data_IF_996041524677
#
_entry.id   IF_996041524677
#
_cell.length_a   1.000
_cell.length_b   1.000
_cell.length_c   1.000
_cell.angle_alpha   90.00
_cell.angle_beta   90.00
_cell.angle_gamma   90.00
#
_symmetry.space_group_name_H-M   'P 1'
#
loop_
_entity.id
_entity.type
_entity.pdbx_description
1 polymer ?
#
# COMPACT_ATOMS: atom_id res chain seq x y z
N UNK A 1 21.00 -13.70 19.54
CA UNK A 1 19.86 -13.57 20.14
C UNK A 1 19.41 -15.68 20.60
N UNK A 2 18.76 -15.96 21.38
CA UNK A 2 18.12 -17.04 21.51
C UNK A 2 16.95 -17.52 20.52
N UNK A 3 16.93 -18.39 19.56
CA UNK A 3 15.76 -18.35 18.52
C UNK A 3 14.80 -19.32 19.87
N UNK A 4 14.59 -20.06 20.39
CA UNK A 4 13.30 -20.41 20.57
C UNK A 4 12.86 -19.32 21.98
N UNK A 5 14.05 -18.26 22.50
CA UNK A 5 13.33 -17.46 23.38
C UNK A 5 12.31 -16.41 22.43
N UNK A 6 13.10 -16.03 21.59
CA UNK A 6 12.98 -14.85 20.16
C UNK A 6 11.16 -15.58 19.78
N UNK A 7 11.00 -16.71 19.41
CA UNK A 7 9.82 -17.86 18.84
C UNK A 7 8.58 -17.30 20.16
N UNK A 8 9.24 -17.97 21.18
CA UNK A 8 8.32 -17.97 22.34
C UNK A 8 7.44 -16.39 22.45
N UNK A 9 8.17 -15.30 22.46
CA UNK A 9 7.97 -13.91 22.58
C UNK A 9 6.89 -13.30 21.16
N UNK A 10 7.39 -13.77 20.53
CA UNK A 10 6.67 -13.50 19.44
C UNK A 10 5.13 -14.46 19.21
N UNK A 11 5.13 -15.42 19.54
CA UNK A 11 4.29 -16.33 19.59
C UNK A 11 3.17 -15.78 20.81
N UNK A 12 3.77 -15.07 21.64
CA UNK A 12 2.71 -14.65 22.60
C UNK A 12 1.92 -13.37 22.16
N UNK A 13 2.99 -12.49 21.94
CA UNK A 13 2.31 -11.57 20.79
C UNK A 13 1.52 -11.34 19.50
N UNK A 14 1.73 -12.08 18.87
CA UNK A 14 0.70 -12.74 18.02
C UNK A 14 -0.96 -13.64 18.58
N UNK A 15 -0.73 -14.52 19.31
CA UNK A 15 -1.74 -14.83 19.95
C UNK A 15 -2.42 -13.70 20.78
N UNK A 16 -1.33 -12.84 21.28
CA UNK A 16 -2.53 -11.60 22.70
C UNK A 16 -3.33 -10.72 21.22
N UNK A 17 -2.73 -10.53 20.07
CA UNK A 17 -3.19 -10.14 19.16
C UNK A 17 -4.70 -10.91 18.41
N UNK A 18 -4.12 -12.08 18.42
CA UNK A 18 -5.91 -12.62 17.73
C UNK A 18 -6.78 -12.97 18.72
N UNK A 19 -6.29 -12.95 20.32
CA UNK A 19 -7.38 -12.73 21.25
C UNK A 19 -8.40 -11.88 21.46
N UNK A 20 -7.88 -10.46 20.94
CA UNK A 20 -9.06 -9.51 20.62
C UNK A 20 -9.92 -9.56 19.65
N UNK A 21 -11.40 -9.53 20.51
CA UNK A 21 -12.85 -9.27 19.85
C UNK A 21 -13.22 -9.35 18.28
N UNK A 22 -12.38 -8.01 17.99
CA UNK A 22 -12.15 -7.80 16.75
C UNK A 22 -11.03 -7.83 15.46
N UNK A 23 -10.25 -9.05 15.93
CA UNK A 23 -9.62 -9.77 15.35
C UNK A 23 -9.75 -10.66 14.25
N UNK A 24 -9.30 -10.62 13.49
CA UNK A 24 -10.05 -11.88 12.28
C UNK A 24 -8.82 -12.33 11.46
N UNK A 25 -8.70 -13.51 11.13
CA UNK A 25 -7.62 -14.19 10.00
C UNK A 25 -6.17 -13.50 10.62
N UNK A 26 -5.85 -12.97 11.55
CA UNK A 26 -4.69 -13.17 12.44
C UNK A 26 -3.74 -13.38 11.81
N UNK A 27 -2.57 -12.66 11.38
CA UNK A 27 -1.08 -13.32 10.79
C UNK A 27 -0.10 -12.19 10.79
N UNK A 28 1.16 -12.66 11.21
CA UNK A 28 2.40 -12.26 10.95
C UNK A 28 3.42 -13.00 10.47
N UNK A 29 4.41 -12.54 9.65
CA UNK A 29 5.56 -13.37 9.53
C UNK A 29 6.71 -12.19 9.03
N UNK A 30 7.94 -13.18 9.75
CA UNK A 30 9.03 -12.05 10.38
C UNK A 30 10.08 -12.92 9.35
N UNK A 31 11.41 -12.41 8.81
CA UNK A 31 12.34 -12.51 8.21
C UNK A 31 13.85 -11.57 8.94
N UNK A 32 15.02 -12.15 9.45
CA UNK A 32 15.95 -11.57 9.30
C UNK A 32 16.95 -12.76 9.19
N UNK A 33 18.57 -11.99 9.24
CA UNK A 33 19.61 -13.27 8.74
C UNK A 33 19.96 -13.75 10.16
N UNK A 34 19.42 -15.37 9.62
CA UNK A 34 19.58 -16.45 10.54
C UNK A 34 18.43 -16.73 11.60
N UNK A 35 17.42 -16.18 10.96
CA UNK A 35 16.05 -16.41 11.75
C UNK A 35 14.72 -15.96 10.89
N UNK A 36 13.75 -17.11 11.46
CA UNK A 36 12.80 -17.08 10.70
C UNK A 36 11.27 -17.18 11.59
N UNK A 37 10.73 -16.37 11.26
CA UNK A 37 9.33 -16.81 12.56
C UNK A 37 7.88 -16.51 11.44
N UNK A 38 6.54 -17.30 11.41
CA UNK A 38 5.56 -17.22 10.81
C UNK A 38 4.30 -17.80 11.64
N UNK A 39 3.70 -17.04 11.71
CA UNK A 39 2.42 -17.28 12.81
C UNK A 39 0.91 -16.82 12.31
N UNK A 40 -0.05 -18.08 12.61
CA UNK A 40 -0.99 -18.10 11.50
C UNK A 40 -1.91 -18.36 12.42
N UNK A 41 -3.09 -17.44 12.95
CA UNK A 41 -4.20 -18.25 13.30
C UNK A 41 -5.43 -19.56 12.89
N UNK A 42 -5.66 -19.95 13.99
CA UNK A 42 -6.37 -21.57 13.33
C UNK A 42 -7.37 -21.27 12.40
N UNK A 43 -8.32 -19.91 12.34
CA UNK A 43 -9.25 -19.79 11.49
C UNK A 43 -9.16 -18.64 10.56
N UNK A 44 -7.76 -18.83 10.26
CA UNK A 44 -7.49 -17.68 9.31
C UNK A 44 -6.85 -18.43 8.15
N UNK A 45 -6.73 -17.40 6.74
CA UNK A 45 -6.46 -18.53 5.20
C UNK A 45 -5.01 -17.39 5.26
N UNK A 46 -4.25 -18.75 4.27
CA UNK A 46 -2.88 -18.30 3.72
C UNK A 46 -3.33 -16.98 2.89
N UNK A 47 -4.00 -16.53 2.12
CA UNK A 47 -4.64 -15.71 1.39
C UNK A 47 -5.33 -13.98 2.39
N UNK A 48 -4.89 -12.80 2.18
CA UNK A 48 -5.51 -12.04 2.24
C UNK A 48 -5.18 -10.60 1.40
N UNK A 49 -5.97 -10.07 1.50
CA UNK A 49 -6.05 -8.89 0.66
C UNK A 49 -4.62 -8.00 1.53
N UNK A 50 -3.54 -7.34 0.92
CA UNK A 50 -2.74 -6.79 1.24
C UNK A 50 -3.53 -4.84 1.29
N UNK A 51 -4.55 -5.03 0.73
CA UNK A 51 -4.84 -3.01 0.54
C UNK A 51 -3.59 -1.90 0.00
N UNK A 52 -3.07 -1.12 0.34
CA UNK A 52 -2.34 -0.27 0.38
C UNK A 52 -1.13 -0.52 0.37
N UNK A 53 -0.88 -1.38 0.95
CA UNK A 53 0.77 -2.34 0.46
C UNK A 53 0.64 -2.64 -1.16
N UNK A 54 -0.34 -2.88 -1.76
CA UNK A 54 -0.08 -2.84 -3.14
C UNK A 54 0.83 -1.57 -4.14
N UNK A 55 0.38 -0.58 -3.35
CA UNK A 55 1.11 0.75 -3.56
C UNK A 55 3.02 0.59 -3.90
N UNK A 56 3.25 -0.86 -3.18
CA UNK A 56 4.62 -0.94 -3.11
C UNK A 56 4.90 -1.08 -4.68
N UNK A 57 4.45 -2.45 -5.00
CA UNK A 57 4.33 -2.95 -6.43
C UNK A 57 4.12 -1.98 -7.54
N UNK A 58 2.85 -1.11 -7.34
CA UNK A 58 2.64 -0.48 -8.43
C UNK A 58 4.12 0.30 -8.84
N UNK A 59 4.39 1.04 -7.58
CA UNK A 59 5.69 1.78 -7.37
C UNK A 59 7.32 1.22 -7.95
N UNK A 60 7.44 0.04 -8.08
CA UNK A 60 8.29 -0.76 -8.33
C UNK A 60 7.68 -1.02 -9.64
N UNK A 61 7.02 -1.33 -10.34
CA UNK A 61 6.78 -1.34 -11.87
C UNK A 61 7.10 -0.02 -12.40
N UNK A 62 6.10 1.14 -11.76
CA UNK A 62 6.43 2.20 -12.09
C UNK A 62 7.99 2.84 -12.17
N UNK A 63 8.62 2.15 -11.68
CA UNK A 63 10.63 2.71 -11.34
C UNK A 63 11.07 1.29 -12.49
N UNK A 64 10.80 0.52 -12.31
CA UNK A 64 11.28 -0.68 -14.00
C UNK A 64 10.89 0.66 -14.77
N UNK A 65 9.47 0.68 -15.29
CA UNK A 65 9.56 1.40 -16.69
C UNK A 65 10.39 2.67 -16.70
N UNK A 66 11.04 3.36 -15.95
CA UNK A 66 11.86 4.67 -15.75
C UNK A 66 13.23 4.01 -15.91
N UNK A 67 13.85 2.87 -14.81
CA UNK A 67 14.96 2.00 -15.24
C UNK A 67 15.09 1.56 -17.25
N UNK A 68 13.80 1.00 -17.70
CA UNK A 68 13.78 1.22 -19.14
C UNK A 68 13.63 2.38 -19.82
N UNK A 69 13.76 3.66 -19.66
CA UNK A 69 14.16 4.71 -19.56
C UNK A 69 12.62 4.73 -20.72
N UNK A 70 11.30 4.53 -20.65
CA UNK A 70 10.08 4.82 -21.07
C UNK A 70 9.68 5.91 -20.95
N UNK A 71 9.79 6.73 -19.83
CA UNK A 71 9.63 7.66 -19.06
C UNK A 71 10.82 8.44 -17.67
N UNK A 72 10.28 9.30 -17.52
CA UNK A 72 11.25 9.73 -16.47
C UNK A 72 9.71 9.82 -15.12
N UNK A 73 10.69 10.27 -14.26
CA UNK A 73 9.66 10.77 -12.73
C UNK A 73 9.14 12.32 -13.32
N UNK A 74 10.16 13.12 -13.93
CA UNK A 74 9.37 14.23 -14.26
C UNK A 74 8.45 14.51 -15.62
N UNK A 75 8.52 12.93 -16.35
CA UNK A 75 7.76 13.35 -17.46
C UNK A 75 6.07 13.44 -16.72
N UNK A 76 5.28 14.87 -17.45
CA UNK A 76 4.14 15.00 -17.33
C UNK A 76 2.83 13.30 -17.57
N UNK A 77 2.18 13.27 -16.29
CA UNK A 77 1.54 12.09 -16.64
C UNK A 77 0.38 12.32 -17.76
N UNK A 78 0.21 13.80 -17.72
CA UNK A 78 -1.01 13.77 -19.16
C UNK A 78 -0.18 13.11 -20.58
N UNK A 79 1.03 13.25 -20.67
CA UNK A 79 1.36 12.53 -21.82
C UNK A 79 1.80 11.18 -21.62
N UNK A 80 1.38 10.18 -20.77
CA UNK A 80 1.32 8.74 -20.54
C UNK A 80 -0.22 7.92 -20.36
N UNK A 81 -1.08 9.30 -20.59
CA UNK A 81 -2.38 8.60 -20.23
C UNK A 81 -3.63 9.20 -21.46
N UNK A 82 -4.41 8.38 -21.82
CA UNK A 82 -5.46 8.70 -22.98
C UNK A 82 -5.96 10.04 -22.94
N UNK A 83 -6.16 10.90 -23.76
CA UNK A 83 -6.21 12.10 -23.91
C UNK A 83 -7.73 12.51 -22.99
N UNK A 84 -7.53 13.30 -22.61
CA UNK A 84 -8.46 13.92 -21.40
C UNK A 84 -8.93 13.19 -19.69
N UNK A 85 -8.25 12.22 -19.74
CA UNK A 85 -7.86 11.73 -18.45
C UNK A 85 -7.61 12.62 -17.97
N UNK A 86 -6.57 13.74 -17.72
CA UNK A 86 -6.18 14.84 -16.48
C UNK A 86 -7.33 15.42 -16.38
N UNK A 87 -8.33 15.95 -17.20
CA UNK A 87 -8.63 17.33 -17.36
C UNK A 87 -9.74 17.65 -15.92
N UNK A 88 -9.52 18.44 -15.42
CA UNK A 88 -10.13 18.98 -14.42
C UNK A 88 -9.78 18.17 -13.39
N UNK A 89 -8.68 16.88 -13.06
CA UNK A 89 -8.71 16.61 -11.69
C UNK A 89 -7.92 17.64 -10.88
N UNK A 90 -7.49 18.92 -11.65
CA UNK A 90 -6.62 19.64 -10.90
C UNK A 90 -7.37 20.93 -10.99
N UNK A 91 -8.49 20.97 -11.03
CA UNK A 91 -9.80 22.35 -11.46
C UNK A 91 -10.10 22.63 -10.31
N UNK A 92 -9.88 24.12 -9.73
CA UNK A 92 -10.40 24.80 -9.31
C UNK A 92 -10.21 26.48 -9.07
N UNK A 93 -10.77 27.14 -8.61
CA UNK A 93 -10.77 28.83 -9.07
C UNK A 93 -10.90 28.81 -10.49
N UNK A 94 -11.51 28.29 -11.33
CA UNK A 94 -10.91 28.73 -12.92
C UNK A 94 -9.69 28.66 -13.32
N UNK A 95 -8.71 27.71 -12.94
CA UNK A 95 -7.64 27.31 -13.53
C UNK A 95 -7.22 25.63 -13.40
N UNK A 96 -6.60 25.07 -14.56
CA UNK A 96 -6.74 23.36 -14.41
C UNK A 96 -5.21 23.85 -14.72
N UNK A 97 -4.76 22.86 -13.33
CA UNK A 97 -3.30 22.65 -13.59
C UNK A 97 -2.87 21.55 -13.56
N UNK A 98 -3.63 20.30 -14.13
CA UNK A 98 -3.53 19.05 -14.58
C UNK A 98 -2.46 18.32 -15.09
N UNK A 99 -2.42 19.08 -16.21
CA UNK A 99 -1.17 19.19 -17.03
C UNK A 99 0.34 19.19 -16.63
N UNK A 100 0.44 19.94 -15.21
CA UNK A 100 1.68 20.18 -14.46
C UNK A 100 2.27 19.17 -13.78
N UNK A 101 0.72 17.91 -13.70
CA UNK A 101 1.28 16.93 -12.71
C UNK A 101 2.10 15.49 -13.30
N UNK A 102 2.95 15.65 -12.89
CA UNK A 102 4.64 14.12 -13.10
C UNK A 102 3.90 13.36 -12.58
N UNK A 103 5.01 12.26 -13.00
CA UNK A 103 4.85 10.36 -12.38
C UNK A 103 5.45 10.93 -10.90
N UNK A 104 6.12 11.59 -10.65
CA UNK A 104 7.29 11.85 -9.60
C UNK A 104 5.67 12.27 -7.86
N UNK A 105 4.95 13.75 -8.87
CA UNK A 105 3.87 13.30 -8.32
C UNK A 105 2.60 12.66 -7.63
N UNK A 106 2.83 12.06 -8.51
CA UNK A 106 1.86 10.55 -8.01
C UNK A 106 1.78 9.77 -7.33
N UNK A 107 3.52 9.39 -7.46
CA UNK A 107 4.06 8.15 -6.84
C UNK A 107 4.35 8.82 -5.37
N UNK A 108 4.48 10.47 -5.62
CA UNK A 108 4.82 10.71 -3.60
C UNK A 108 3.47 11.22 -3.20
N UNK A 109 2.41 11.30 -3.54
CA UNK A 109 1.29 11.65 -3.00
C UNK A 109 1.19 13.45 -3.00
N UNK A 110 2.12 13.96 -4.12
CA UNK A 110 2.13 15.58 -3.92
C UNK A 110 1.65 16.01 -5.44
N UNK A 111 0.59 15.10 -5.88
CA UNK A 111 0.01 15.78 -7.21
C UNK A 111 -1.07 17.52 -6.78
N UNK A 112 -1.56 17.39 -5.70
CA UNK A 112 -2.96 17.50 -4.65
C UNK A 112 -4.15 17.59 -5.57
N UNK A 113 -4.52 16.70 -6.48
CA UNK A 113 -5.52 15.90 -6.47
C UNK A 113 -6.28 15.48 -5.84
N UNK A 114 -7.38 15.43 -5.35
CA UNK A 114 -8.62 15.01 -4.20
C UNK A 114 -8.57 13.43 -4.19
N UNK A 115 -8.72 13.07 -3.00
CA UNK A 115 -8.33 11.68 -3.15
C UNK A 115 -10.46 11.06 -2.77
N UNK A 116 -10.62 9.54 -4.13
CA UNK A 116 -12.00 9.34 -4.44
C UNK A 116 -12.15 8.69 -3.79
N UNK A 117 -11.66 7.51 -2.60
CA UNK A 117 -11.69 6.76 -1.99
C UNK A 117 -12.93 7.25 -0.54
N UNK A 118 -11.52 7.85 0.60
CA UNK A 118 -12.05 8.71 1.66
C UNK A 118 -12.52 9.59 1.36
N UNK A 119 -12.63 10.97 0.34
CA UNK A 119 -13.00 12.13 0.27
C UNK A 119 -13.92 12.53 -0.53
N UNK A 120 -15.24 12.76 0.26
CA UNK A 120 -16.84 12.65 0.20
C UNK A 120 -16.93 14.64 -0.89
N UNK A 121 -17.46 14.34 -2.06
CA UNK A 121 -18.33 15.09 -2.76
C UNK A 121 -19.34 16.11 -1.86
N UNK A 122 -19.45 16.90 -1.50
CA UNK A 122 -20.47 18.05 -0.66
C UNK A 122 -21.52 17.18 -1.45
N UNK A 123 -22.69 17.32 -0.15
CA UNK A 123 -23.91 16.43 -0.36
C UNK A 123 -23.53 14.82 -0.74
N UNK A 124 -22.78 13.98 -0.78
CA UNK A 124 -22.82 12.97 -0.95
C UNK A 124 -21.52 12.08 0.14
N UNK A 125 -21.34 10.54 0.34
CA UNK A 125 -20.62 9.93 0.68
C UNK A 125 -19.29 9.90 0.28
N UNK A 126 -18.25 9.32 1.07
CA UNK A 126 -17.07 8.67 0.49
C UNK A 126 -17.53 7.33 0.03
N UNK A 127 -16.95 7.07 -1.01
CA UNK A 127 -16.95 5.53 -1.81
C UNK A 127 -16.66 4.28 -0.21
N UNK A 128 -15.89 4.56 0.47
CA UNK A 128 -15.34 4.28 1.86
C UNK A 128 -16.84 4.02 2.58
N UNK A 129 -17.59 4.86 2.40
CA UNK A 129 -18.89 4.92 3.43
C UNK A 129 -19.94 4.14 3.01
N UNK A 130 -19.92 4.07 1.79
CA UNK A 130 -20.84 3.13 0.92
C UNK A 130 -20.45 1.80 0.89
N UNK A 131 -18.97 1.67 1.01
CA UNK A 131 -18.70 0.04 0.95
C UNK A 131 -18.86 -0.48 2.81
N UNK A 132 -18.80 0.44 3.24
CA UNK A 132 -19.19 -0.56 4.69
C UNK A 132 -20.64 -0.45 4.60
N UNK A 133 -21.60 -0.03 3.74
CA UNK A 133 -23.34 -0.99 4.02
C UNK A 133 -23.51 -2.20 2.77
N UNK A 134 -22.77 -1.87 1.62
CA UNK A 134 -22.53 -3.17 1.01
C UNK A 134 -21.74 -3.32 -0.12
N UNK A 135 -21.71 -4.29 -1.22
CA UNK A 135 -20.46 -4.07 -1.94
C UNK A 135 -20.92 -3.47 -3.17
N UNK A 136 -19.74 -2.97 -3.66
CA UNK A 136 -19.66 -1.90 -5.19
C UNK A 136 -19.14 -1.98 -5.99
N UNK A 137 -19.25 -1.97 -6.92
CA UNK A 137 -18.00 -1.48 -7.88
C UNK A 137 -18.12 -0.51 -8.75
N UNK A 138 -17.00 0.14 -9.03
CA UNK A 138 -16.09 1.42 -10.14
C UNK A 138 -15.51 1.06 -10.99
N UNK A 139 -15.55 1.81 -12.11
CA UNK A 139 -14.43 1.68 -12.91
C UNK A 139 -13.11 3.04 -13.07
N UNK A 140 -12.22 3.03 -13.19
CA UNK A 140 -11.59 4.11 -13.34
C UNK A 140 -11.86 5.87 -13.30
N UNK A 141 -12.97 5.30 -14.70
CA UNK A 141 -13.81 6.84 -15.32
C UNK A 141 -14.34 7.26 -13.77
N UNK A 142 -15.10 6.28 -13.24
CA UNK A 142 -15.82 6.83 -12.59
C UNK A 142 -15.43 7.28 -11.12
N UNK A 143 -14.15 6.66 -10.86
CA UNK A 143 -13.13 7.09 -9.50
C UNK A 143 -12.50 8.38 -9.98
N UNK A 144 -12.31 8.84 -11.43
CA UNK A 144 -11.33 9.77 -11.45
C UNK A 144 -12.81 11.31 -11.48
N UNK A 145 -13.99 10.64 -11.71
CA UNK A 145 -15.11 11.38 -12.09
C UNK A 145 -15.59 12.22 -10.36
N UNK A 146 -15.71 11.40 -9.83
CA UNK A 146 -15.43 11.31 -8.60
C UNK A 146 -14.86 13.19 -7.86
N UNK A 147 -13.82 13.31 -7.96
CA UNK A 147 -12.91 14.26 -8.24
C UNK A 147 -12.78 15.16 -9.01
N UNK A 148 -12.78 15.29 -10.47
CA UNK A 148 -12.87 16.70 -11.35
C UNK A 148 -13.91 17.22 -11.03
N UNK A 149 -13.21 18.48 -11.71
CA UNK A 149 -13.69 19.83 -10.48
C UNK A 149 -13.81 19.95 -9.44
N UNK A 150 -13.20 19.15 -8.73
CA UNK A 150 -12.85 19.54 -7.38
C UNK A 150 -11.57 20.70 -6.81
N UNK A 151 -11.77 21.99 -5.97
CA UNK A 151 -10.86 22.41 -5.75
C UNK A 151 -9.63 21.77 -5.04
N UNK A 152 -8.75 21.60 -5.82
CA UNK A 152 -7.27 21.35 -5.14
C UNK A 152 -7.33 21.99 -3.94
N UNK A 153 -6.32 20.85 -3.16
CA UNK A 153 -6.05 21.74 -1.96
C UNK A 153 -4.84 22.54 -1.75
N UNK A 154 -3.58 22.14 -2.58
CA UNK A 154 -2.52 22.18 -3.09
C UNK A 154 -2.15 22.28 -4.26
N UNK A 155 -0.66 23.47 -5.18
CA UNK A 155 -0.57 23.09 -6.48
C UNK A 155 0.33 21.84 -6.48
N UNK A 156 0.40 21.35 -7.68
CA UNK A 156 1.10 20.25 -8.13
C UNK A 156 2.76 20.78 -7.60
N UNK A 157 3.20 19.32 -7.04
CA UNK A 157 4.48 19.68 -6.16
C UNK A 157 5.04 20.03 -4.91
N UNK A 158 3.83 21.11 -4.41
CA UNK A 158 3.86 21.73 -3.12
C UNK A 158 5.19 20.91 -2.31
N UNK A 159 6.05 21.66 -1.48
CA UNK A 159 7.37 20.85 -0.70
C UNK A 159 6.72 20.29 0.35
N UNK A 160 5.73 20.73 0.64
CA UNK A 160 5.62 21.11 2.72
C UNK A 160 5.41 19.33 3.10
N UNK A 161 4.33 18.48 2.76
CA UNK A 161 3.50 17.61 3.24
C UNK A 161 3.24 16.60 2.20
N UNK A 162 2.92 15.41 2.06
CA UNK A 162 2.41 14.28 0.99
C UNK A 162 0.76 14.49 1.83
N UNK A 163 0.02 14.62 0.82
CA UNK A 163 -1.89 14.35 0.66
C UNK A 163 -1.67 13.31 0.08
N UNK A 164 -2.00 11.96 0.84
CA UNK A 164 -2.46 10.57 0.67
C UNK A 164 -3.93 10.61 -0.04
N UNK A 165 -3.90 10.51 -1.71
CA UNK A 165 -4.81 10.04 -2.66
C UNK A 165 -4.75 8.90 -3.24
N UNK A 166 -5.60 7.95 -3.40
CA UNK A 166 -5.80 6.75 -3.83
C UNK A 166 -6.00 6.88 -5.37
N UNK A 167 -6.29 8.04 -5.67
CA UNK A 167 -6.66 8.16 -7.48
C UNK A 167 -5.49 8.79 -7.63
N UNK A 168 -4.03 8.98 -7.47
CA UNK A 168 -2.84 9.17 -7.91
C UNK A 168 -2.30 7.79 -8.03
N UNK A 169 -2.78 6.08 -8.02
CA UNK A 169 -2.43 5.31 -7.80
C UNK A 169 -3.63 4.63 -8.42
N UNK A 170 -4.80 4.91 -8.99
CA UNK A 170 -5.42 4.52 -10.26
C UNK A 170 -4.56 5.70 -11.47
N UNK A 171 -4.47 6.66 -11.17
CA UNK A 171 -3.71 7.19 -12.56
C UNK A 171 -2.28 6.09 -13.03
N UNK A 172 -1.48 6.16 -11.87
CA UNK A 172 -0.53 4.99 -12.25
C UNK A 172 -1.03 3.65 -12.79
N UNK A 173 -1.86 3.16 -12.72
CA UNK A 173 -2.56 1.68 -13.22
C UNK A 173 -2.91 2.16 -14.77
N UNK A 174 -3.31 3.26 -15.15
CA UNK A 174 -3.44 3.41 -16.24
C UNK A 174 -2.24 3.72 -17.29
N UNK A 175 -1.70 4.30 -16.40
CA UNK A 175 0.06 4.61 -16.85
C UNK A 175 0.60 3.06 -17.39
N UNK A 176 0.54 2.06 -16.10
CA UNK A 176 0.84 0.73 -16.37
C UNK A 176 0.18 0.08 -17.36
N UNK A 177 -0.90 0.01 -17.59
CA UNK A 177 -1.83 -0.30 -18.44
C UNK A 177 -1.68 -0.07 -19.82
N UNK A 178 -0.97 1.64 -19.82
CA UNK A 178 -0.83 2.16 -21.48
C UNK A 178 0.65 1.31 -21.89
N UNK A 179 1.47 0.69 -21.16
CA UNK A 179 2.87 0.65 -21.27
C UNK A 179 3.25 -1.06 -21.55
N UNK A 180 2.20 -1.98 -20.35
CA UNK A 180 2.30 -3.35 -20.33
C UNK A 180 0.82 -4.23 -20.69
N UNK A 181 -0.30 -3.65 -20.94
CA UNK A 181 -1.57 -4.09 -21.37
C UNK A 181 -2.39 -4.09 -19.86
N UNK A 182 -2.49 -5.24 -19.29
CA UNK A 182 -3.31 -5.08 -18.23
C UNK A 182 -2.28 -4.75 -17.08
N UNK A 183 -3.15 -4.21 -15.85
CA UNK A 183 -2.20 -4.22 -14.81
C UNK A 183 -1.96 -5.81 -14.20
N UNK A 184 -2.55 -6.39 -13.90
CA UNK A 184 -2.60 -7.68 -13.65
C UNK A 184 -1.27 -8.68 -14.06
N UNK A 185 -1.89 -8.08 -15.51
CA UNK A 185 -0.45 -8.81 -16.27
C UNK A 185 0.65 -8.68 -15.87
N UNK A 186 1.19 -6.74 -15.74
CA UNK A 186 2.48 -6.27 -15.66
C UNK A 186 2.47 -6.77 -13.61
N UNK A 187 1.69 -6.66 -13.11
CA UNK A 187 1.86 -7.56 -11.46
C UNK A 187 2.72 -8.50 -11.56
N UNK A 188 2.12 -9.83 -12.56
CA UNK A 188 2.37 -11.58 -13.02
C UNK A 188 3.70 -10.96 -13.35
N UNK A 189 3.85 -10.34 -14.85
CA UNK A 189 5.25 -10.76 -15.25
C UNK A 189 6.43 -9.71 -14.58
N UNK A 190 6.30 -8.75 -14.01
CA UNK A 190 7.09 -7.72 -13.64
C UNK A 190 7.47 -7.66 -11.92
N UNK A 191 6.63 -8.69 -11.29
CA UNK A 191 6.70 -8.66 -10.03
C UNK A 191 6.78 -10.34 -9.61
N UNK A 192 5.92 -10.92 -9.80
CA UNK A 192 5.78 -12.04 -9.34
C UNK A 192 6.19 -13.50 -10.20
N UNK A 193 6.73 -13.49 -10.92
CA UNK A 193 7.26 -14.40 -11.83
C UNK A 193 8.93 -14.22 -12.03
N UNK A 194 9.23 -13.10 -11.64
CA UNK A 194 11.14 -12.95 -11.69
C UNK A 194 11.25 -13.38 -10.23
N UNK A 195 10.46 -12.85 -8.94
CA UNK A 195 10.52 -13.13 -7.71
C UNK A 195 10.03 -14.59 -7.62
N UNK A 196 9.05 -15.35 -7.91
CA UNK A 196 8.65 -16.83 -7.67
C UNK A 196 7.58 -16.69 -6.41
N UNK A 197 6.73 -15.38 -6.69
CA UNK A 197 5.81 -15.13 -5.85
C UNK A 197 3.93 -15.98 -6.06
N UNK A 198 4.13 -17.17 -6.02
CA UNK A 198 2.93 -17.95 -6.11
C UNK A 198 1.03 -17.72 -5.79
N UNK A 199 1.70 -16.96 -4.95
CA UNK A 199 0.72 -17.05 -3.84
C UNK A 199 0.17 -15.33 -3.85
N UNK A 200 0.47 -15.06 -4.90
CA UNK A 200 0.30 -13.41 -4.71
C UNK A 200 0.01 -12.86 -6.54
N UNK A 201 -1.12 -12.26 -6.45
CA UNK A 201 -1.68 -11.59 -7.68
C UNK A 201 -2.66 -10.32 -7.15
N UNK A 202 -2.78 -9.67 -8.85
CA UNK A 202 -4.07 -8.57 -8.48
C UNK A 202 -4.98 -8.94 -8.40
N UNK A 203 -6.13 -8.32 -7.75
CA UNK A 203 -7.63 -8.86 -7.84
C UNK A 203 -8.18 -8.13 -8.82
N UNK A 204 -8.99 -8.32 -9.04
CA UNK A 204 -10.18 -8.41 -10.45
C UNK A 204 -11.20 -8.87 -10.84
N UNK A 205 -12.12 -8.23 -11.83
CA UNK A 205 -13.54 -8.87 -12.53
C UNK A 205 -13.76 -10.37 -12.63
N UNK A 206 -11.67 -10.52 -12.85
CA UNK A 206 -11.60 -11.97 -13.46
C UNK A 206 -11.27 -12.99 -12.47
N UNK A 207 -11.02 -12.51 -11.44
CA UNK A 207 -10.97 -13.58 -9.96
C UNK A 207 -11.88 -13.60 -8.92
N UNK A 208 -13.41 -12.93 -9.09
CA UNK A 208 -14.13 -12.93 -8.53
C UNK A 208 -14.20 -14.19 -7.91
N UNK A 209 -14.08 -15.22 -8.50
CA UNK A 209 -14.52 -16.52 -7.93
C UNK A 209 -13.82 -17.06 -6.75
N UNK A 210 -12.40 -16.59 -6.71
CA UNK A 210 -11.28 -16.65 -6.03
C UNK A 210 -11.74 -15.70 -4.57
N UNK A 211 -12.65 -15.17 -4.51
CA UNK A 211 -12.69 -14.16 -3.29
C UNK A 211 -13.06 -14.37 -1.64
N UNK A 212 -13.78 -15.94 -2.29
CA UNK A 212 -14.08 -16.80 -0.94
C UNK A 212 -12.83 -18.08 -0.42
N UNK A 213 -11.56 -17.71 -1.12
CA UNK A 213 -10.80 -18.39 -0.73
C UNK A 213 -9.73 -17.46 0.18
N UNK A 214 -9.85 -16.10 0.07
CA UNK A 214 -9.18 -15.08 1.04
C UNK A 214 -9.89 -14.93 1.83
N UNK A 215 -8.97 -14.66 2.96
CA UNK A 215 -8.95 -14.14 4.43
C UNK A 215 -10.42 -13.14 3.87
N UNK A 216 -11.63 -13.19 4.55
CA UNK A 216 -12.70 -12.07 4.70
C UNK A 216 -12.15 -10.89 5.78
N UNK A 217 -12.33 -9.61 4.75
CA UNK A 217 -12.21 -8.02 5.37
C UNK A 217 -13.05 -7.92 7.13
N UNK A 218 -12.59 -7.33 7.79
CA UNK A 218 -13.60 -7.26 9.22
C UNK A 218 -13.78 -5.82 9.51
N UNK A 219 -15.48 -5.81 9.66
CA UNK A 219 -15.64 -4.44 10.25
C UNK A 219 -16.09 -4.27 11.66
N UNK A 220 -15.11 -4.16 12.60
CA UNK A 220 -15.92 -4.49 13.97
C UNK A 220 -15.77 -6.01 14.30
N UNK A 221 -17.21 -6.52 14.48
CA UNK A 221 -16.96 -8.07 14.83
C UNK A 221 -17.75 -8.97 14.17
N UNK A 222 -17.72 -8.56 12.69
CA UNK A 222 -18.44 -8.83 11.62
C UNK A 222 -17.83 -8.97 10.24
N UNK A 223 -17.64 -9.85 9.48
CA UNK A 223 -16.86 -9.78 7.57
C UNK A 223 -17.82 -8.81 6.99
N UNK A 224 -16.91 -8.15 6.12
CA UNK A 224 -17.57 -7.66 5.01
C UNK A 224 -18.16 -7.86 3.93
N UNK A 225 -19.31 -7.90 2.84
CA UNK A 225 -19.02 -8.77 1.37
C UNK A 225 -18.55 -7.57 0.54
N UNK A 226 -17.04 -7.65 0.12
CA UNK A 226 -16.03 -6.94 -0.84
C UNK A 226 -15.86 -7.37 -2.13
N UNK A 227 -16.44 -8.03 -2.70
CA UNK A 227 -16.25 -9.00 -3.68
C UNK A 227 -15.91 -7.98 -4.66
N UNK A 228 -16.73 -7.24 -5.19
CA UNK A 228 -16.84 -6.38 -6.37
C UNK A 228 -15.79 -4.88 -6.06
N UNK A 229 -16.09 -4.56 -4.84
CA UNK A 229 -15.33 -3.84 -4.16
C UNK A 229 -13.60 -3.56 -4.34
N UNK A 230 -13.59 -4.72 -4.17
CA UNK A 230 -12.20 -5.09 -3.76
C UNK A 230 -10.86 -5.35 -5.25
N UNK A 231 -12.33 -5.72 -6.41
CA UNK A 231 -11.54 -5.39 -7.82
C UNK A 231 -11.72 -4.31 -8.61
N UNK A 232 -12.13 -3.40 -7.84
CA UNK A 232 -12.13 -1.91 -8.67
C UNK A 232 -10.93 -1.35 -7.98
N UNK A 233 -10.31 -1.90 -6.81
CA UNK A 233 -8.87 -0.74 -6.60
C UNK A 233 -7.82 -0.91 -7.57
N UNK A 234 -7.32 -2.15 -8.10
CA UNK A 234 -6.63 -2.25 -8.75
C UNK A 234 -4.72 -1.87 -8.07
N UNK A 235 -4.59 -0.82 -9.29
CA UNK A 235 -3.20 -0.54 -8.44
C UNK A 235 -2.91 0.56 -7.44
N UNK A 236 -3.82 0.74 -6.82
CA UNK A 236 -4.38 1.41 -5.27
C UNK A 236 -4.39 0.23 -3.84
N UNK A 237 -4.80 -0.21 -4.18
CA UNK A 237 -4.99 -1.42 -2.98
C UNK A 237 -5.57 -2.94 -3.63
N UNK A 238 -5.60 -3.56 -4.59
CA UNK A 238 -6.48 -4.22 -5.15
C UNK A 238 -4.97 -5.93 -4.83
N UNK A 239 -4.27 -6.42 -4.27
CA UNK A 239 -3.30 -7.05 -4.45
C UNK A 239 -4.07 -7.85 -3.55
N UNK A 240 -3.79 -9.16 -3.60
CA UNK A 240 -4.00 -10.41 -2.59
C UNK A 240 -2.28 -10.82 -2.55
N UNK A 241 -2.14 -11.59 -1.30
CA UNK A 241 -0.81 -11.95 -1.27
C UNK A 241 -0.76 -13.05 0.52
N UNK A 242 0.48 -13.83 0.49
CA UNK A 242 0.96 -14.66 2.16
C UNK A 242 1.72 -13.60 2.35
N UNK A 243 1.56 -13.81 3.55
CA UNK A 243 2.63 -12.98 4.15
C UNK A 243 4.22 -12.99 4.09
N UNK A 244 4.66 -14.70 3.69
CA UNK A 244 6.21 -14.81 2.88
C UNK A 244 6.48 -14.62 1.98
N UNK A 245 5.32 -14.07 1.31
CA UNK A 245 5.41 -13.70 -0.16
C UNK A 245 5.74 -12.38 -0.11
N UNK A 246 4.91 -11.41 0.60
CA UNK A 246 5.33 -10.18 1.47
C UNK A 246 7.06 -9.82 1.57
N UNK A 247 7.22 -10.98 2.84
CA UNK A 247 8.90 -11.13 2.99
C UNK A 247 9.24 -10.95 1.74
N UNK A 248 9.40 -11.82 1.18
CA UNK A 248 10.35 -11.81 -0.66
C UNK A 248 10.30 -10.50 -1.31
N UNK A 249 8.99 -9.87 -1.29
CA UNK A 249 8.59 -8.69 -1.74
C UNK A 249 9.37 -7.31 -1.79
N UNK A 250 9.32 -7.05 -0.38
CA UNK A 250 10.11 -5.83 0.32
C UNK A 250 11.62 -6.20 0.18
N UNK A 251 11.97 -7.79 0.47
CA UNK A 251 13.57 -7.98 0.72
C UNK A 251 13.96 -7.76 -1.09
N UNK A 252 13.17 -7.68 -1.95
CA UNK A 252 13.28 -7.24 -2.97
C UNK A 252 13.52 -6.34 -3.31
N UNK A 253 12.85 -5.52 -3.21
CA UNK A 253 12.58 -3.89 -3.21
C UNK A 253 13.82 -3.19 -2.46
N UNK A 254 14.05 -3.64 -1.20
CA UNK A 254 14.57 -3.32 -0.49
C UNK A 254 16.03 -3.30 -0.75
N UNK A 255 16.22 -4.68 -1.60
CA UNK A 255 17.66 -5.03 -2.09
C UNK A 255 17.78 -4.18 -3.50
N UNK A 256 17.07 -3.62 -4.22
CA UNK A 256 17.36 -3.04 -5.33
C UNK A 256 16.94 -4.10 -6.59
N UNK A 257 16.64 -5.41 -6.38
CA UNK A 257 16.55 -6.58 -7.29
C UNK A 257 15.31 -6.30 -8.18
N UNK A 258 14.39 -5.01 -8.44
CA UNK A 258 13.47 -5.24 -9.15
C UNK A 258 13.55 -4.02 -9.81
N UNK A 259 14.53 -2.83 -10.07
CA UNK A 259 14.60 -1.54 -10.38
C UNK A 259 16.19 -0.96 -9.59
N UNK A 260 16.88 -0.53 -10.55
CA UNK A 260 18.48 0.04 -10.35
C UNK A 260 18.44 0.70 -8.47
N UNK A 261 19.89 0.67 -8.14
CA UNK A 261 19.62 0.79 -6.43
C UNK A 261 19.81 2.58 -6.76
N UNK A 262 20.36 3.30 -7.68
CA UNK A 262 20.17 4.59 -7.98
C UNK A 262 18.32 5.29 -7.91
N UNK A 263 17.15 4.40 -8.31
CA UNK A 263 16.19 4.93 -8.39
C UNK A 263 15.00 3.94 -6.90
N UNK A 264 15.78 3.11 -6.28
CA UNK A 264 15.92 3.39 -4.87
C UNK A 264 16.30 4.62 -3.73
N UNK A 265 17.25 4.86 -4.05
CA UNK A 265 17.77 5.97 -3.29
C UNK A 265 16.71 7.37 -3.57
N UNK A 266 16.52 7.00 -4.92
CA UNK A 266 16.07 8.63 -4.99
C UNK A 266 14.56 8.26 -4.31
N UNK A 267 13.62 7.24 -4.31
CA UNK A 267 12.10 6.86 -3.93
C UNK A 267 12.31 6.34 -2.44
N UNK A 268 13.54 6.53 -1.35
CA UNK A 268 13.83 6.82 0.03
C UNK A 268 14.89 8.04 0.61
N UNK A 269 14.88 8.99 -0.50
CA UNK A 269 15.97 10.16 -0.45
C UNK A 269 15.28 11.01 0.09
N UNK A 270 14.10 11.39 -0.29
CA UNK A 270 13.69 12.58 0.49
C UNK A 270 12.02 11.94 1.19
N UNK A 271 12.02 12.64 2.49
CA UNK A 271 10.95 11.95 2.99
C UNK A 271 9.94 13.18 3.42
N UNK A 272 8.47 13.04 2.48
CA UNK A 272 7.17 14.20 3.49
C UNK A 272 6.50 13.72 4.86
N UNK A 273 6.35 14.52 5.31
CA UNK A 273 5.37 14.24 6.35
C UNK A 273 3.62 13.76 5.91
N UNK A 274 3.51 12.42 6.18
CA UNK A 274 2.07 12.57 6.04
C UNK A 274 0.78 12.67 6.84
N UNK A 275 1.08 11.33 8.05
CA UNK A 275 0.25 11.74 9.25
C UNK A 275 1.50 11.19 10.22
N UNK A 276 1.20 11.49 11.48
CA UNK A 276 2.42 11.36 12.97
C UNK A 276 2.20 9.97 13.17
N UNK A 277 3.23 8.97 13.28
CA UNK A 277 4.36 9.41 12.85
C UNK A 277 4.73 8.69 11.53
N UNK A 278 3.99 8.60 10.36
CA UNK A 278 4.28 8.09 9.19
C UNK A 278 4.67 9.13 8.72
N UNK A 279 5.91 8.89 7.22
CA UNK A 279 5.71 9.64 6.26
C UNK A 279 6.29 9.15 4.81
N UNK A 280 5.76 10.21 3.36
CA UNK A 280 5.93 9.32 2.60
C UNK A 280 7.50 10.16 1.76
N UNK A 281 7.97 8.82 0.97
CA UNK A 281 8.57 9.21 -0.04
C UNK A 281 8.49 8.58 -1.69
N UNK A 282 8.82 7.99 -2.71
CA UNK A 282 8.28 7.51 -3.99
C UNK A 282 7.98 6.26 -3.79
N UNK A 283 6.19 5.63 -3.59
CA UNK A 283 5.67 4.55 -3.50
C UNK A 283 5.85 3.88 -2.34
N UNK A 284 6.85 4.25 -1.29
CA UNK A 284 6.49 3.94 0.10
C UNK A 284 6.31 5.02 1.21
N UNK A 285 5.69 4.23 2.12
CA UNK A 285 6.45 4.59 3.66
C UNK A 285 7.23 4.74 4.58
N UNK A 286 7.63 5.82 5.43
CA UNK A 286 8.49 5.36 6.54
C UNK A 286 8.08 5.73 7.46
N UNK A 287 8.22 5.13 8.71
CA UNK A 287 7.44 4.91 9.89
C UNK A 287 8.41 5.44 10.61
N UNK A 288 8.66 6.22 11.41
CA UNK A 288 9.75 7.06 11.93
C UNK A 288 9.20 8.08 13.59
N UNK A 289 9.40 6.88 14.46
CA UNK A 289 8.46 7.64 15.57
C UNK A 289 10.42 8.74 16.48
N UNK A 290 9.79 9.84 16.60
CA UNK A 290 10.81 10.89 17.14
C UNK A 290 11.62 10.24 18.53
N UNK A 291 12.84 10.05 19.19
CA UNK A 291 13.44 9.67 19.98
C UNK A 291 12.61 10.23 21.55
N UNK A 292 11.95 10.91 21.76
CA UNK A 292 11.20 11.46 22.75
C UNK A 292 9.98 10.65 23.21
N UNK A 293 9.84 9.66 22.43
CA UNK A 293 8.58 8.89 22.28
C UNK A 293 9.47 7.65 22.93
N UNK A 294 10.18 7.36 22.64
CA UNK A 294 11.07 6.24 23.26
C UNK A 294 12.28 6.01 23.24
N UNK A 295 12.61 6.83 24.74
CA UNK A 295 14.00 7.24 25.02
C UNK A 295 14.98 6.90 25.13
N UNK A 296 14.82 5.10 25.89
CA UNK A 296 14.78 4.03 26.27
C UNK A 296 15.06 2.93 25.26
N UNK A 297 14.25 3.44 24.33
CA UNK A 297 14.11 2.23 23.42
C UNK A 297 13.90 2.33 22.01
N UNK A 298 14.93 3.27 21.40
CA UNK A 298 14.06 4.02 20.35
C UNK A 298 13.98 3.26 19.12
N UNK A 299 12.84 3.16 18.52
CA UNK A 299 12.62 2.39 17.26
C UNK A 299 13.42 2.86 16.16
N UNK A 300 14.07 1.84 15.64
CA UNK A 300 15.05 2.33 14.24
C UNK A 300 13.52 3.00 12.86
N UNK A 301 14.32 3.67 12.16
CA UNK A 301 12.95 3.94 10.77
C UNK A 301 12.56 2.45 9.95
N UNK A 302 11.29 2.43 9.79
CA UNK A 302 10.91 1.41 9.11
C UNK A 302 10.52 1.69 8.00
N UNK A 303 10.62 1.31 6.26
CA UNK A 303 10.63 1.69 5.59
C UNK A 303 9.06 0.28 4.92
N UNK A 304 8.37 0.92 4.00
CA UNK A 304 7.98 -0.10 3.89
C UNK A 304 5.93 0.56 3.49
N UNK A 305 5.01 -0.31 3.52
CA UNK A 305 3.37 0.07 3.71
C UNK A 305 2.42 -0.53 4.62
N UNK A 306 1.47 0.43 5.18
CA UNK A 306 0.26 -0.52 6.08
C UNK A 306 -0.85 -0.26 4.83
N UNK A 307 -1.84 -1.02 5.05
CA UNK A 307 -2.81 -0.88 4.43
C UNK A 307 -4.07 -1.04 5.02
N UNK A 308 -5.33 -0.74 4.88
CA UNK A 308 -6.58 -0.04 5.40
C UNK A 308 -6.93 -1.31 6.03
N UNK A 309 -7.20 -2.61 5.32
CA UNK A 309 -7.46 -3.60 6.09
C UNK A 309 -6.16 -4.51 7.61
N UNK A 310 -5.68 -3.25 8.02
CA UNK A 310 -4.68 -3.74 9.05
C UNK A 310 -3.72 -4.39 8.93
N UNK A 311 -3.35 -4.52 7.57
CA UNK A 311 -1.71 -5.06 7.10
C UNK A 311 -0.80 -4.05 7.00
N UNK A 312 0.31 -4.76 7.12
CA UNK A 312 1.53 -3.85 7.47
C UNK A 312 2.64 -5.03 6.64
N UNK A 313 3.71 -4.17 6.27
CA UNK A 313 5.29 -4.78 5.20
C UNK A 313 6.00 -3.57 5.75
N UNK A 314 6.77 -3.82 6.60
CA UNK A 314 7.98 -2.92 6.80
C UNK A 314 9.68 -3.72 7.41
N UNK A 315 10.17 -3.23 6.38
CA UNK A 315 11.59 -3.34 6.66
C UNK A 315 12.73 -2.65 7.38
N UNK A 316 13.18 -2.91 8.53
CA UNK A 316 14.30 -2.40 9.16
C UNK A 316 15.92 -2.59 8.40
N UNK A 317 15.91 -1.61 7.74
CA UNK A 317 17.43 -1.62 7.16
C UNK A 317 18.17 -1.70 7.78
N UNK A 318 18.86 -1.54 8.94
CA UNK A 318 19.91 -1.37 9.87
C UNK A 318 19.95 -3.00 10.73
N UNK A 319 18.98 -3.60 10.49
CA UNK A 319 19.07 -5.24 11.00
C UNK A 319 18.85 -6.03 9.97
N UNK A 320 18.32 -5.29 8.83
CA UNK A 320 17.87 -6.93 7.74
C UNK A 320 16.44 -6.97 8.17
N UNK A 321 15.71 -6.70 8.67
CA UNK A 321 14.81 -7.54 9.24
C UNK A 321 13.30 -6.93 8.60
N UNK A 322 12.81 -7.64 8.15
CA UNK A 322 10.99 -7.54 7.46
C UNK A 322 10.30 -8.30 8.04
N UNK A 323 9.37 -7.47 8.36
CA UNK A 323 7.71 -7.78 9.16
C UNK A 323 6.79 -7.68 8.20
N UNK A 324 5.73 -8.69 7.84
CA UNK A 324 4.77 -8.76 6.91
C UNK A 324 3.52 -9.15 7.85
N UNK A 325 1.95 -8.69 7.53
CA UNK A 325 1.15 -9.52 8.55
C UNK A 325 0.04 -8.85 8.54
N UNK A 326 -1.06 -9.41 9.21
CA UNK A 326 -2.32 -8.41 8.62
C UNK A 326 -3.40 -8.95 10.29
N UNK A 327 -4.19 -8.00 10.87
CA UNK A 327 -5.24 -8.50 11.50
C UNK A 327 -6.76 -8.21 11.07
N UNK A 328 -6.83 -8.52 9.71
CA UNK A 328 -7.87 -8.28 8.55
C UNK A 328 -9.25 -7.30 9.15
N UNK A 329 -8.95 -6.14 9.65
CA UNK A 329 -9.77 -5.36 9.97
C UNK A 329 -9.68 -3.51 9.83
N UNK A 330 -10.65 -3.34 9.58
CA UNK A 330 -10.98 -1.53 9.08
C UNK A 330 -11.02 -0.83 10.13
N UNK A 331 -12.00 -1.45 10.83
CA UNK A 331 -12.38 -0.16 11.84
C UNK A 331 -11.45 0.23 12.60
N UNK A 332 -10.24 -0.74 13.34
CA UNK A 332 -9.40 -0.18 14.46
C UNK A 332 -7.93 -0.81 13.41
N UNK A 333 -7.92 -0.87 12.14
CA UNK A 333 -6.74 -0.62 11.62
C UNK A 333 -5.52 -0.13 12.01
N UNK A 334 -5.30 0.80 12.91
CA UNK A 334 -4.32 1.36 13.34
C UNK A 334 -3.71 0.18 14.95
N UNK A 335 -4.38 -0.69 14.57
CA UNK A 335 -3.60 -1.44 15.96
C UNK A 335 -2.27 -2.56 15.71
N UNK A 336 -2.49 -2.62 13.97
CA UNK A 336 -1.30 -3.62 13.75
C UNK A 336 -0.21 -2.84 14.21
N UNK A 337 -0.14 -1.48 13.92
CA UNK A 337 1.58 -0.50 13.65
C UNK A 337 1.39 -0.87 15.75
N UNK A 338 0.68 -1.36 16.87
CA UNK A 338 1.29 -1.68 17.86
C UNK A 338 1.62 -3.31 18.37
N UNK A 339 1.34 -4.24 17.03
CA UNK A 339 1.71 -5.52 16.96
C UNK A 339 3.08 -5.33 16.25
N UNK A 340 3.32 -4.71 15.30
CA UNK A 340 4.41 -4.59 14.70
C UNK A 340 5.33 -3.56 16.12
N UNK A 341 5.18 -3.11 16.16
CA UNK A 341 6.05 -2.39 17.15
C UNK A 341 6.64 -3.29 18.17
N UNK A 342 5.93 -4.36 18.82
CA UNK A 342 5.84 -5.53 19.88
C UNK A 342 6.99 -6.42 19.14
N UNK A 343 7.04 -6.54 17.90
CA UNK A 343 7.40 -7.86 17.04
C UNK A 343 8.50 -7.72 16.87
N UNK A 344 8.88 -6.44 16.46
CA UNK A 344 9.82 -5.42 15.95
C UNK A 344 10.94 -5.22 17.86
N UNK A 345 10.54 -5.11 18.40
CA UNK A 345 10.96 -5.01 20.00
C UNK A 345 11.92 -6.64 20.52
N UNK A 346 10.75 -7.44 20.22
CA UNK A 346 10.94 -8.54 20.82
C UNK A 346 12.35 -9.45 20.02
N UNK A 347 12.60 -8.52 18.88
CA UNK A 347 13.52 -9.02 17.97
C UNK A 347 14.94 -8.29 18.17
N UNK A 348 15.09 -7.90 19.11
CA UNK A 348 16.49 -7.03 19.81
C UNK A 348 16.73 -7.44 20.98
#
# INVERSE_FOLDING_TARGET
MDASAATARLDRIAAKAASHRDAAGVRFAVRMPGFEWSWLHPDAKEQYFVASVTKLVTAAIVLQHIDESRYDLDTPAVSLLPQGTMDGLHGGAGVDRSALVTVRHLLGHTSGIADYFEGARMGQRAIFEEMLRGDLAWTHAEALDIVRGRTPDRDPGDHGRAFYSDTNYQLLHLVIDGQDGSFEDAVARRVCDPLGLEDTYAYSADTLARYDQVQSIHYGEGPLELRHAMASFGADGGLVSTAEDQLDLLDAIMGARLFSPQLLDQATGTWRPLFFPLEYGLGAMRYRLPRAFSPLSPMPALIGHSGATGSVLFHDPARQLTIAGSINQLRRRSQVFKVLWRLERALR
#
